data_IF_353507912415
#
_entry.id   IF_353507912415
#
_cell.length_a   1.000
_cell.length_b   1.000
_cell.length_c   1.000
_cell.angle_alpha   90.00
_cell.angle_beta   90.00
_cell.angle_gamma   90.00
#
_symmetry.space_group_name_H-M   'P 1'
#
loop_
_entity.id
_entity.type
_entity.pdbx_description
1 polymer ?
#
# COMPACT_ATOMS: atom_id res chain seq x y z
N UNK A 1 58.79 8.13 -41.28
CA UNK A 1 57.59 8.45 -42.40
C UNK A 1 56.22 8.17 -41.37
N UNK A 2 55.28 9.61 -41.68
CA UNK A 2 54.16 9.69 -41.26
C UNK A 2 53.05 9.09 -41.45
N UNK A 3 51.99 8.41 -40.75
CA UNK A 3 50.86 7.54 -41.81
C UNK A 3 50.19 6.92 -40.14
N UNK A 4 49.18 7.84 -39.94
CA UNK A 4 48.01 7.51 -38.96
C UNK A 4 46.89 6.42 -39.87
N UNK A 5 46.43 5.59 -39.19
CA UNK A 5 45.41 4.74 -39.86
C UNK A 5 44.51 4.11 -38.70
N UNK A 6 43.45 4.90 -38.83
CA UNK A 6 42.38 4.56 -37.61
C UNK A 6 41.37 3.63 -38.06
N UNK A 7 40.70 3.21 -37.13
CA UNK A 7 39.52 2.73 -36.84
C UNK A 7 38.47 2.16 -38.20
N UNK A 8 38.15 0.08 -37.96
CA UNK A 8 36.84 -0.13 -37.58
C UNK A 8 35.64 0.01 -39.08
N UNK A 9 35.79 -1.25 -39.55
CA UNK A 9 34.83 -1.37 -40.67
C UNK A 9 33.95 -1.73 -40.40
N UNK A 10 32.76 -0.56 -40.85
CA UNK A 10 31.21 -1.12 -41.27
C UNK A 10 30.81 -1.36 -42.75
N UNK A 11 30.10 -2.36 -42.16
CA UNK A 11 28.35 -2.67 -43.20
C UNK A 11 27.76 -4.06 -43.00
N UNK A 12 26.90 -4.02 -44.24
CA UNK A 12 25.87 -4.80 -43.59
C UNK A 12 24.92 -4.64 -42.29
N UNK A 13 23.80 -4.10 -42.47
CA UNK A 13 22.97 -3.36 -43.31
C UNK A 13 21.49 -3.58 -43.34
N UNK A 14 20.13 -2.66 -43.23
CA UNK A 14 19.48 -2.79 -43.18
C UNK A 14 18.55 -1.54 -43.07
N UNK A 15 17.17 -1.04 -43.80
CA UNK A 15 16.95 0.28 -44.67
C UNK A 15 15.97 0.86 -43.94
N UNK A 16 16.15 2.13 -42.91
CA UNK A 16 15.20 2.75 -42.34
C UNK A 16 13.99 2.98 -43.45
N UNK A 17 12.67 2.61 -43.47
CA UNK A 17 11.74 2.91 -44.17
C UNK A 17 10.82 3.91 -43.11
N UNK A 18 10.63 4.80 -43.59
CA UNK A 18 9.78 6.34 -42.91
C UNK A 18 8.29 5.75 -42.99
N UNK A 19 7.68 5.69 -42.08
CA UNK A 19 5.99 5.51 -42.06
C UNK A 19 5.45 5.17 -41.08
N UNK A 20 5.41 5.60 -39.95
CA UNK A 20 5.00 4.81 -37.94
C UNK A 20 5.10 5.51 -36.98
N UNK A 21 3.77 6.48 -37.02
CA UNK A 21 4.04 7.04 -36.07
C UNK A 21 3.62 6.25 -34.37
N UNK A 22 4.38 5.33 -33.85
CA UNK A 22 4.44 4.88 -33.14
C UNK A 22 5.62 4.74 -32.22
N UNK A 23 6.12 5.62 -31.42
CA UNK A 23 6.89 5.82 -30.71
C UNK A 23 5.60 7.35 -29.19
N UNK A 24 5.17 7.17 -28.73
CA UNK A 24 4.75 7.76 -27.68
C UNK A 24 5.59 6.50 -26.70
N UNK A 25 6.93 6.18 -26.45
CA UNK A 25 7.30 5.24 -25.85
C UNK A 25 6.75 5.94 -24.07
N UNK A 26 5.91 5.24 -24.08
CA UNK A 26 4.75 4.76 -22.53
C UNK A 26 5.57 5.20 -21.74
N UNK A 27 5.45 6.61 -21.05
CA UNK A 27 5.36 6.91 -19.79
C UNK A 27 4.99 6.36 -18.75
N UNK A 28 5.73 4.94 -18.26
CA UNK A 28 5.07 4.25 -17.46
C UNK A 28 5.22 5.33 -15.78
N UNK A 29 4.52 5.80 -15.38
CA UNK A 29 4.73 6.58 -14.30
C UNK A 29 3.96 5.56 -13.85
N UNK A 30 5.55 5.47 -12.80
CA UNK A 30 5.68 4.09 -11.66
C UNK A 30 4.76 4.87 -10.61
N UNK A 31 3.26 4.45 -10.64
CA UNK A 31 2.53 4.51 -9.67
C UNK A 31 3.02 4.06 -8.34
N UNK A 32 3.81 4.41 -6.87
CA UNK A 32 3.65 3.70 -5.87
C UNK A 32 2.23 3.21 -5.73
N UNK A 33 1.80 1.67 -5.89
CA UNK A 33 0.97 1.20 -5.68
C UNK A 33 1.29 0.76 -3.94
N UNK A 34 1.11 1.66 -2.68
CA UNK A 34 1.38 1.12 -1.81
C UNK A 34 0.71 0.19 -1.08
N UNK A 35 1.95 -0.75 -1.07
CA UNK A 35 1.64 -2.30 -0.38
C UNK A 35 0.72 -2.75 0.74
N UNK A 36 -0.65 -2.92 0.84
CA UNK A 36 -1.59 -2.81 1.64
C UNK A 36 -1.04 -4.53 2.18
N UNK A 37 -0.45 -4.04 3.46
CA UNK A 37 -0.33 -5.13 4.64
C UNK A 37 -1.51 -5.21 5.44
N UNK A 38 -1.63 -6.38 5.86
CA UNK A 38 -2.96 -7.08 6.86
C UNK A 38 -2.47 -6.05 8.44
N UNK A 39 -3.77 -5.32 8.91
CA UNK A 39 -3.59 -5.03 10.28
C UNK A 39 -2.36 -5.51 11.03
N UNK A 40 -2.04 -5.42 11.78
CA UNK A 40 -0.77 -6.03 12.85
C UNK A 40 -2.35 -5.94 14.14
N UNK A 41 -2.85 -4.94 14.05
CA UNK A 41 -3.58 -4.73 15.38
C UNK A 41 -4.54 -5.30 15.22
N UNK A 42 -5.70 -5.94 14.12
CA UNK A 42 -6.60 -6.83 14.50
C UNK A 42 -6.37 -8.19 13.77
N UNK A 43 -5.05 -8.57 13.04
CA UNK A 43 -4.39 -9.71 12.28
C UNK A 43 -6.00 -9.49 11.10
N UNK A 44 -6.03 -8.63 10.67
CA UNK A 44 -6.70 -8.46 9.37
C UNK A 44 -8.63 -8.72 9.69
N UNK A 45 -9.04 -8.83 11.19
CA UNK A 45 -10.31 -8.81 11.32
C UNK A 45 -11.49 -7.65 11.53
N UNK A 46 -10.71 -6.73 10.65
CA UNK A 46 -11.57 -5.46 11.11
C UNK A 46 -11.74 -5.18 12.16
N UNK A 47 -12.35 -5.78 13.74
CA UNK A 47 -12.69 -5.21 15.21
C UNK A 47 -11.64 -6.28 16.47
N UNK A 48 -11.89 -5.76 17.02
CA UNK A 48 -11.32 -6.13 18.47
C UNK A 48 -12.12 -5.99 19.50
N UNK A 49 -12.59 -6.92 20.54
CA UNK A 49 -13.69 -7.14 21.48
C UNK A 49 -12.95 -6.25 22.45
N UNK A 50 -13.63 -5.39 23.13
CA UNK A 50 -13.17 -4.06 24.03
C UNK A 50 -14.21 -4.68 25.27
N UNK A 51 -13.81 -4.83 26.38
CA UNK A 51 -14.11 -4.34 28.03
C UNK A 51 -13.95 -3.13 28.19
N UNK A 52 -15.56 -2.57 28.57
CA UNK A 52 -15.40 -1.70 29.12
C UNK A 52 -15.82 -1.71 30.69
N UNK A 53 -15.51 -0.59 32.11
CA UNK A 53 -15.27 -0.90 33.25
C UNK A 53 -15.76 0.32 33.72
N UNK A 54 -17.29 0.52 34.06
CA UNK A 54 -17.76 1.59 34.56
C UNK A 54 -18.15 1.24 36.06
N UNK A 55 -18.51 2.54 36.98
CA UNK A 55 -19.73 2.48 38.14
C UNK A 55 -20.51 3.21 38.06
N UNK A 56 -22.23 1.99 38.18
CA UNK A 56 -23.03 3.05 37.67
C UNK A 56 -23.80 2.89 39.30
N UNK A 57 -25.11 3.35 39.56
CA UNK A 57 -25.44 3.94 40.39
C UNK A 57 -27.13 2.51 40.26
N UNK A 58 -27.08 1.43 41.16
CA UNK A 58 -28.67 1.05 41.16
C UNK A 58 -29.67 1.68 41.37
N UNK A 59 -31.02 0.81 41.51
CA UNK A 59 -32.51 1.42 41.93
C UNK A 59 -32.04 1.75 43.23
N UNK A 60 -31.21 1.16 44.17
CA UNK A 60 -31.42 1.66 45.80
C UNK A 60 -30.53 2.76 46.14
N UNK A 61 -29.93 3.12 45.33
CA UNK A 61 -28.89 4.24 45.51
C UNK A 61 -27.20 3.88 45.56
N UNK A 62 -26.77 2.61 45.56
CA UNK A 62 -25.43 1.89 45.84
C UNK A 62 -25.26 1.82 44.46
N UNK A 63 -23.35 2.32 44.36
CA UNK A 63 -22.32 2.04 43.53
C UNK A 63 -22.36 0.75 43.22
N UNK A 64 -22.55 0.11 42.08
CA UNK A 64 -22.23 -1.19 41.26
C UNK A 64 -21.08 -0.99 40.18
N UNK A 65 -20.30 -2.00 39.95
CA UNK A 65 -19.29 -2.24 39.04
C UNK A 65 -20.06 -2.96 38.22
N UNK A 66 -19.81 -2.50 36.92
CA UNK A 66 -20.58 -2.79 35.50
C UNK A 66 -19.20 -3.22 34.68
N UNK A 67 -19.43 -4.75 34.32
CA UNK A 67 -18.51 -4.48 32.83
C UNK A 67 -19.51 -4.92 31.53
N UNK A 68 -19.17 -4.06 30.75
CA UNK A 68 -19.64 -4.30 29.16
C UNK A 68 -18.43 -4.43 27.89
N UNK A 69 -18.98 -5.87 27.47
CA UNK A 69 -17.92 -6.45 26.50
C UNK A 69 -18.79 -6.19 25.25
N UNK A 70 -18.08 -5.52 24.13
CA UNK A 70 -18.40 -5.25 22.67
C UNK A 70 -17.79 -5.27 21.52
N UNK A 71 -18.07 -5.52 20.66
CA UNK A 71 -17.14 -5.83 19.09
C UNK A 71 -17.29 -3.89 19.01
N UNK A 72 -15.85 -3.57 18.43
CA UNK A 72 -15.52 -2.22 18.20
C UNK A 72 -14.77 -2.04 17.17
N UNK A 73 -14.80 -1.06 15.84
CA UNK A 73 -13.56 -1.33 15.06
C UNK A 73 -12.25 -1.03 15.71
N UNK A 74 -11.31 -1.82 14.90
CA UNK A 74 -9.78 -1.75 15.25
C UNK A 74 -9.32 0.00 15.11
N UNK A 75 -8.78 0.54 16.09
CA UNK A 75 -8.25 1.88 16.07
C UNK A 75 -7.34 1.84 14.96
N UNK A 76 -6.39 0.96 14.86
CA UNK A 76 -5.07 1.00 13.89
C UNK A 76 -5.83 1.15 12.77
N UNK A 77 -6.27 0.15 12.11
CA UNK A 77 -7.06 0.26 10.22
C UNK A 77 -8.36 1.07 10.68
N UNK A 78 -8.54 1.16 11.49
CA UNK A 78 -10.28 2.16 11.26
C UNK A 78 -11.25 1.15 11.17
N UNK A 79 -11.13 -0.26 11.09
CA UNK A 79 -12.01 -1.48 10.24
C UNK A 79 -11.53 -1.67 8.83
N UNK A 80 -10.93 -1.19 8.18
CA UNK A 80 -10.21 -1.68 6.68
C UNK A 80 -9.84 -3.09 6.76
N UNK A 81 -9.07 -3.36 8.57
CA UNK A 81 -8.37 -4.58 7.90
C UNK A 81 -6.87 -4.86 7.50
N UNK A 82 -6.38 -3.35 7.36
CA UNK A 82 -5.33 -3.00 6.79
C UNK A 82 -4.93 -2.07 6.52
N UNK A 83 -3.52 -2.17 6.18
CA UNK A 83 -2.46 -0.59 6.72
C UNK A 83 -1.87 -0.35 5.55
N UNK A 84 -1.35 1.09 4.85
CA UNK A 84 -0.74 1.46 3.82
C UNK A 84 0.03 1.69 5.06
N UNK A 85 1.53 1.73 3.89
CA UNK A 85 2.77 1.70 4.47
C UNK A 85 3.47 3.02 3.68
#
# INVERSE_FOLDING_TARGET
>A
MRGRCCIREWSDGERLSLTGVDTLRSVFWRWTMTEQQTCPGCAGARGTEKTEHSVETDGQGWQQPVRRTFWSPCTVCAGSGVVHR
#
